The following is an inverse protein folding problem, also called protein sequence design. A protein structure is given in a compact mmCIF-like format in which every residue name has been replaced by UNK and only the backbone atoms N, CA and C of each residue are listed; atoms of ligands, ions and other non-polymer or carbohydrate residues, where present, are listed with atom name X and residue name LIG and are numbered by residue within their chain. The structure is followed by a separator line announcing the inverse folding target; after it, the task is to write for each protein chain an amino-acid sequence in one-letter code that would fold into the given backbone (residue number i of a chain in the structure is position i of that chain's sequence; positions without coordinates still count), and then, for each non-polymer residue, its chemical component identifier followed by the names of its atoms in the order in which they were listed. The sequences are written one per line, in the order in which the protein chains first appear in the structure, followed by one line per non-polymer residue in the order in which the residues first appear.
data_IF_613846678828
#
_entry.id   IF_613846678828
#
_cell.length_a   1.000
_cell.length_b   1.000
_cell.length_c   1.000
_cell.angle_alpha   90.00
_cell.angle_beta   90.00
_cell.angle_gamma   90.00
#
_symmetry.space_group_name_H-M   'P 1'
#
loop_
_entity.id
_entity.type
_entity.pdbx_description
1 polymer ?
#
# COMPACT_ATOMS: atom_id res chain seq x y z
N UNK A 1 -20.77 11.62 26.31
CA UNK A 1 -20.28 10.46 25.91
C UNK A 1 -19.91 10.45 24.70
N UNK A 2 -20.33 11.22 23.51
CA UNK A 2 -19.81 11.30 22.31
C UNK A 2 -18.26 11.06 21.60
N UNK A 3 -17.11 11.68 23.21
CA UNK A 3 -16.10 11.85 22.61
C UNK A 3 -15.28 10.42 22.76
N UNK A 4 -15.52 9.94 23.90
CA UNK A 4 -14.93 8.82 24.59
C UNK A 4 -14.94 7.38 23.62
N UNK A 5 -15.80 7.64 22.48
CA UNK A 5 -15.58 6.53 21.39
C UNK A 5 -15.08 6.82 20.70
N UNK A 6 -14.55 8.12 20.45
CA UNK A 6 -13.56 8.33 18.86
C UNK A 6 -12.19 8.14 19.56
N UNK A 7 -11.92 8.04 20.75
CA UNK A 7 -10.34 7.90 20.85
C UNK A 7 -9.81 6.09 21.20
N UNK A 8 -10.99 5.56 21.38
CA UNK A 8 -10.39 4.24 21.58
C UNK A 8 -10.66 3.33 20.22
N UNK A 9 -10.48 4.43 19.29
CA UNK A 9 -10.31 3.61 17.67
C UNK A 9 -8.92 4.63 17.54
N UNK A 10 -7.62 4.76 18.32
CA UNK A 10 -6.69 5.05 17.41
C UNK A 10 -5.92 3.97 16.61
N UNK A 11 -6.25 4.59 15.61
CA UNK A 11 -6.00 3.70 14.42
C UNK A 11 -4.60 3.88 14.35
N UNK A 12 -4.04 2.47 14.27
CA UNK A 12 -2.15 1.82 14.14
C UNK A 12 -1.79 3.23 12.56
N UNK A 13 -0.41 4.15 13.05
CA UNK A 13 -0.19 4.49 12.27
C UNK A 13 -0.52 5.51 10.98
N UNK A 14 0.14 6.16 10.57
CA UNK A 14 0.18 6.91 9.61
C UNK A 14 0.15 6.77 8.43
N UNK A 15 0.56 5.41 8.02
CA UNK A 15 0.74 4.84 6.74
C UNK A 15 -0.03 3.52 6.78
N UNK A 16 -0.93 3.08 5.59
CA UNK A 16 -1.55 1.52 5.38
C UNK A 16 -0.74 0.73 4.75
N UNK A 17 0.02 1.22 3.81
CA UNK A 17 1.36 0.49 2.98
C UNK A 17 2.20 1.24 2.41
N UNK A 18 3.42 1.34 2.32
CA UNK A 18 4.30 2.02 1.55
C UNK A 18 4.97 1.28 0.21
N UNK A 19 4.69 0.18 0.04
CA UNK A 19 4.90 -0.44 -1.17
C UNK A 19 6.19 -1.35 -0.90
N UNK A 20 6.70 -1.64 -2.07
CA UNK A 20 8.19 -2.48 -1.43
C UNK A 20 9.47 -1.49 -0.60
N UNK A 21 10.18 -2.19 0.25
CA UNK A 21 10.90 -2.32 0.74
C UNK A 21 12.45 -1.49 0.04
N UNK A 22 12.29 -0.70 0.04
CA UNK A 22 13.56 0.16 -1.14
C UNK A 22 14.73 0.00 0.12
N UNK A 23 15.08 0.23 1.07
CA UNK A 23 15.64 0.74 1.67
C UNK A 23 16.30 -0.69 2.33
N UNK A 24 15.92 -1.70 2.35
CA UNK A 24 16.09 -3.72 2.04
C UNK A 24 16.80 -3.49 0.96
N UNK A 25 16.14 -3.32 -0.37
CA UNK A 25 16.65 -3.50 -1.69
C UNK A 25 18.21 -2.90 -1.73
N UNK A 26 18.06 -1.96 -1.11
CA UNK A 26 19.50 -0.89 -1.26
C UNK A 26 20.54 -2.08 -0.16
N UNK A 27 19.85 -2.50 0.30
CA UNK A 27 20.67 -2.83 1.67
C UNK A 27 21.20 -4.70 1.61
N UNK A 28 20.33 -4.81 0.82
CA UNK A 28 20.59 -6.22 0.42
C UNK A 28 21.42 -6.41 -0.81
N UNK A 29 21.84 -5.15 -1.82
CA UNK A 29 22.52 -5.17 -3.25
C UNK A 29 24.02 -4.76 -2.35
N UNK A 30 24.27 -3.77 -0.93
CA UNK A 30 25.03 -3.59 -0.69
C UNK A 30 26.32 -5.15 0.13
N UNK A 31 25.23 -5.72 0.56
CA UNK A 31 25.44 -7.16 1.07
C UNK A 31 26.49 -7.90 0.10
N UNK A 32 26.46 -7.62 -1.40
CA UNK A 32 26.83 -8.42 -2.83
C UNK A 32 25.43 -9.01 -2.90
N UNK A 33 24.58 -9.11 -3.06
CA UNK A 33 23.13 -10.14 -3.59
C UNK A 33 23.03 -9.47 -4.81
N UNK A 34 23.31 -8.61 -5.35
CA UNK A 34 23.18 -8.34 -7.03
C UNK A 34 22.93 -6.45 -6.96
N UNK A 35 21.99 -6.17 -8.08
CA UNK A 35 21.09 -4.70 -7.89
C UNK A 35 20.35 -4.61 -6.65
N UNK A 36 20.08 -3.33 -6.53
CA UNK A 36 19.13 -3.10 -6.14
C UNK A 36 17.63 -3.76 -6.67
N UNK A 37 17.81 -3.15 -7.90
CA UNK A 37 16.84 -3.33 -8.93
C UNK A 37 16.55 -4.80 -9.19
N UNK A 38 17.25 -5.27 -9.54
CA UNK A 38 17.26 -6.93 -9.10
C UNK A 38 16.16 -7.53 -7.91
N UNK A 39 16.29 -7.17 -7.08
CA UNK A 39 15.64 -7.02 -6.10
C UNK A 39 14.33 -6.54 -5.83
N UNK A 40 14.63 -5.58 -6.39
CA UNK A 40 12.47 -4.89 -6.41
C UNK A 40 11.85 -5.92 -7.96
N UNK A 41 12.75 -5.60 -8.88
CA UNK A 41 11.84 -7.17 -9.72
C UNK A 41 11.51 -8.13 -9.22
N UNK A 42 12.48 -8.84 -8.21
CA UNK A 42 12.15 -10.20 -7.25
C UNK A 42 10.82 -9.78 -6.92
N UNK A 43 10.89 -8.89 -6.18
CA UNK A 43 9.86 -8.19 -4.71
C UNK A 43 8.37 -8.04 -6.05
N UNK A 44 8.83 -7.37 -7.24
CA UNK A 44 7.28 -7.45 -7.92
C UNK A 44 6.75 -9.03 -8.97
N UNK A 45 7.52 -9.81 -8.70
CA UNK A 45 7.19 -11.03 -9.75
C UNK A 45 6.80 -11.65 -8.13
N UNK A 46 7.00 -11.61 -6.96
CA UNK A 46 6.21 -11.98 -5.70
C UNK A 46 5.09 -11.69 -5.83
N UNK A 47 5.09 -10.55 -5.91
CA UNK A 47 3.56 -9.91 -5.69
C UNK A 47 2.85 -9.96 -6.34
N UNK A 48 2.65 -10.03 -7.38
CA UNK A 48 2.23 -10.48 -9.15
C UNK A 48 0.91 -11.35 -8.42
N UNK A 49 1.19 -12.80 -8.23
CA UNK A 49 0.62 -13.50 -7.52
C UNK A 49 -0.02 -13.13 -6.68
N UNK A 50 0.10 -12.78 -5.64
CA UNK A 50 -0.55 -12.46 -4.29
C UNK A 50 -2.08 -11.54 -4.44
N UNK A 51 -1.43 -10.21 -5.12
CA UNK A 51 -2.74 -9.84 -5.69
C UNK A 51 -3.91 -10.55 -6.62
N UNK A 52 -3.32 -11.57 -7.61
CA UNK A 52 -4.31 -12.38 -8.64
C UNK A 52 -5.06 -13.25 -7.15
N UNK A 53 -4.34 -13.47 -6.20
CA UNK A 53 -4.92 -14.51 -5.51
C UNK A 53 -6.29 -13.54 -4.69
N UNK A 54 -5.65 -12.39 -4.31
CA UNK A 54 -6.63 -11.24 -3.37
C UNK A 54 -8.27 -10.95 -4.49
N UNK A 55 -7.63 -10.86 -5.89
CA UNK A 55 -8.48 -10.71 -6.76
C UNK A 55 -9.69 -11.67 -7.07
N UNK A 56 -8.81 -13.20 -7.12
CA UNK A 56 -9.29 -14.47 -7.35
C UNK A 56 -10.14 -15.12 -5.75
N UNK A 57 -10.69 -14.32 -4.84
CA UNK A 57 -11.38 -14.36 -4.00
C UNK A 57 -12.88 -14.43 -4.16
N UNK A 58 -13.32 -16.09 -3.85
CA UNK A 58 -14.83 -15.98 -3.90
C UNK A 58 -15.81 -15.28 -2.79
N UNK A 59 -15.23 -14.24 -2.28
CA UNK A 59 -15.97 -13.86 -0.65
C UNK A 59 -15.81 -12.03 -1.02
N UNK A 60 -16.84 -11.71 -0.59
CA UNK A 60 -16.70 -9.74 -0.37
C UNK A 60 -15.51 -9.74 0.41
N UNK A 61 -14.54 -8.57 -0.18
CA UNK A 61 -13.42 -7.92 0.95
C UNK A 61 -13.62 -6.91 1.08
N UNK A 62 -13.02 -6.38 2.24
CA UNK A 62 -12.89 -4.76 2.29
C UNK A 62 -11.56 -4.23 3.21
N UNK A 63 -11.34 -3.43 2.31
CA UNK A 63 -9.58 -3.31 2.57
C UNK A 63 -10.20 -1.65 3.55
N UNK A 64 -10.19 -1.56 4.97
CA UNK A 64 -9.75 -0.49 5.41
C UNK A 64 -8.53 0.16 5.73
N UNK A 65 -8.74 1.27 4.34
CA UNK A 65 -7.49 1.60 4.65
C UNK A 65 -7.13 3.19 5.80
N UNK A 66 -6.16 3.03 6.32
CA UNK A 66 -6.23 3.52 7.64
C UNK A 66 -5.35 4.96 7.83
N UNK A 67 -4.35 5.03 7.02
CA UNK A 67 -3.62 6.10 6.08
C UNK A 67 -2.77 5.84 4.88
N UNK A 68 -1.82 6.30 4.60
CA UNK A 68 -1.57 6.36 3.48
C UNK A 68 -1.00 5.17 2.57
N UNK A 69 -1.08 4.97 1.15
CA UNK A 69 -1.01 3.96 0.45
C UNK A 69 -0.16 4.59 -0.78
N UNK A 70 1.33 3.86 -0.98
CA UNK A 70 1.92 4.14 -1.93
C UNK A 70 2.31 2.85 -2.62
N UNK A 71 2.42 3.08 -4.00
CA UNK A 71 3.54 2.30 -4.90
C UNK A 71 2.52 1.22 -4.89
N UNK A 72 3.33 -0.11 -4.99
CA UNK A 72 2.80 -1.67 -5.09
C UNK A 72 1.99 -1.99 -3.65
N UNK A 73 1.88 -0.74 -2.55
CA UNK A 73 1.20 -0.96 -1.67
C UNK A 73 -0.07 -0.61 -1.76
N UNK A 74 -0.73 0.34 -2.97
CA UNK A 74 -1.56 0.11 -3.11
C UNK A 74 -2.99 -0.35 -4.10
N UNK A 75 -1.82 -1.79 -4.42
CA UNK A 75 -2.43 -2.70 -5.25
C UNK A 75 -3.32 -3.83 -4.59
N UNK A 76 -2.81 -3.71 -3.13
CA UNK A 76 -3.70 -4.48 -2.19
C UNK A 76 -4.90 -3.74 -1.83
N UNK A 77 -5.44 -2.18 -1.40
CA UNK A 77 -6.80 -1.99 -1.57
C UNK A 77 -7.69 -1.87 -2.74
N UNK A 78 -6.50 -1.78 -3.39
CA UNK A 78 -7.70 -1.97 -5.35
C UNK A 78 -8.06 -3.03 -5.54
N UNK A 79 -6.88 -4.66 -4.80
CA UNK A 79 -7.54 -5.69 -4.96
C UNK A 79 -9.09 -5.91 -4.29
N UNK A 80 -9.17 -5.45 -3.60
CA UNK A 80 -10.45 -5.25 -2.64
C UNK A 80 -11.83 -5.08 -3.45
N UNK A 81 -13.02 -5.46 -3.47
CA UNK A 81 -14.41 -4.70 -3.47
C UNK A 81 -15.07 -3.19 -3.25
N UNK A 82 -14.58 -3.40 -2.09
CA UNK A 82 -14.67 -1.80 -0.93
C UNK A 82 -13.16 -1.57 -0.35
N UNK A 83 -13.10 -0.12 -0.53
CA UNK A 83 -12.43 0.67 0.08
C UNK A 83 -12.35 1.61 0.87
N UNK A 84 -12.34 1.56 2.52
CA UNK A 84 -12.58 2.32 3.22
C UNK A 84 -11.51 3.15 3.28
N UNK A 85 -11.81 4.53 3.18
CA UNK A 85 -10.11 5.35 3.39
C UNK A 85 -10.96 6.46 4.23
N UNK A 86 -9.96 6.86 5.34
CA UNK A 86 -10.21 8.05 6.53
C UNK A 86 -9.99 9.45 5.44
N UNK A 87 -11.39 10.30 4.91
CA UNK A 87 -11.25 11.14 3.96
C UNK A 87 -10.48 12.43 4.11
N UNK A 88 -9.95 12.56 5.63
CA UNK A 88 -9.39 13.57 6.28
C UNK A 88 -7.36 13.37 6.42
N UNK A 89 -7.18 12.11 6.06
CA UNK A 89 -5.63 11.98 6.20
C UNK A 89 -5.01 11.04 5.15
N UNK A 90 -6.03 10.02 4.18
CA UNK A 90 -5.73 9.16 3.17
C UNK A 90 -5.43 10.08 2.34
N UNK A 91 -4.05 9.59 1.55
CA UNK A 91 -3.90 9.61 0.50
C UNK A 91 -3.51 8.12 -0.27
N UNK A 92 -4.13 8.05 -1.96
CA UNK A 92 -3.19 6.72 -2.40
C UNK A 92 -2.32 7.33 -4.14
N UNK A 93 -1.59 7.18 -3.42
CA UNK A 93 -0.57 7.27 -4.83
C UNK A 93 0.48 6.75 -5.57
N UNK A 94 0.82 6.68 -6.86
CA UNK A 94 1.78 5.50 -7.23
C UNK A 94 3.08 6.22 -7.48
N UNK A 95 3.95 5.74 -6.35
CA UNK A 95 5.47 6.08 -6.37
C UNK A 95 6.53 5.71 -7.42
N UNK A 96 5.91 4.86 -8.45
CA UNK A 96 7.01 4.22 -9.55
C UNK A 96 6.99 5.16 -10.91
N UNK A 97 5.96 6.37 -10.87
CA UNK A 97 6.00 7.63 -12.04
C UNK A 97 6.24 9.00 -11.13
N UNK A 98 7.01 8.63 -10.53
CA UNK A 98 8.17 10.15 -9.48
C UNK A 98 8.76 10.97 -10.68
N UNK A 99 8.79 10.90 -12.01
CA UNK A 99 8.81 11.69 -12.93
C UNK A 99 7.73 12.46 -13.67
N UNK A 100 6.83 12.61 -12.74
CA UNK A 100 5.53 13.25 -13.23
C UNK A 100 4.61 12.94 -12.64
N UNK A 101 4.26 13.51 -11.58
CA UNK A 101 3.30 14.00 -10.21
C UNK A 101 1.62 13.46 -10.73
N UNK A 102 1.14 12.09 -10.61
CA UNK A 102 -0.04 12.21 -10.50
C UNK A 102 -0.85 11.20 -9.61
N UNK A 103 -1.23 12.41 -8.55
CA UNK A 103 -1.85 11.54 -7.35
C UNK A 103 -3.51 11.77 -7.73
N UNK A 104 -3.97 9.83 -7.64
CA UNK A 104 -5.29 9.99 -7.34
C UNK A 104 -6.16 10.24 -6.15
N UNK A 105 -6.74 11.15 -5.89
CA UNK A 105 -7.72 11.70 -4.83
C UNK A 105 -9.07 10.88 -5.17
N UNK A 106 -9.06 10.41 -4.11
CA UNK A 106 -10.78 9.41 -4.25
C UNK A 106 -11.27 10.33 -3.17
N UNK A 107 -12.30 11.13 -4.06
CA UNK A 107 -12.77 12.38 -3.20
C UNK A 107 -13.92 11.15 -3.46
N UNK A 108 -14.60 11.51 -2.13
CA UNK A 108 -16.26 10.94 -1.53
C UNK A 108 -16.91 11.94 -1.85
#
# INVERSE_FOLDING_TARGET
MKEIIRDSWKILGKYFSNGFDTAWAQSAAARGGGTAYDHLVKLSELYGPVVADFVSLPMPTIAAVTGHAAAAGLMLPLSHDYVLMKGDRGVMYFSELDWGKCSVSFKN
#
